data_IF_860393833475
#
_entry.id   IF_860393833475
#
_cell.length_a   1.000
_cell.length_b   1.000
_cell.length_c   1.000
_cell.angle_alpha   90.00
_cell.angle_beta   90.00
_cell.angle_gamma   90.00
#
_symmetry.space_group_name_H-M   'P 1'
#
loop_
_entity.id
_entity.type
_entity.pdbx_description
1 polymer ?
#
# COMPACT_ATOMS: atom_id res chain seq x y z
N UNK A 1 7.23 25.48 -11.37
CA UNK A 1 5.98 24.49 -10.72
C UNK A 1 6.11 23.79 -10.05
N UNK A 2 5.58 23.17 -9.09
CA UNK A 2 5.78 22.55 -7.71
C UNK A 2 5.37 20.80 -8.87
N UNK A 3 7.11 20.06 -7.91
CA UNK A 3 6.90 18.83 -8.46
C UNK A 3 6.98 17.54 -7.58
N UNK A 4 6.33 16.89 -7.37
CA UNK A 4 6.38 15.70 -6.77
C UNK A 4 7.02 14.55 -6.99
N UNK A 5 7.84 14.29 -6.01
CA UNK A 5 8.45 13.16 -6.81
C UNK A 5 8.93 11.98 -5.89
N UNK A 6 8.48 10.95 -6.19
CA UNK A 6 8.32 9.91 -5.38
C UNK A 6 9.20 8.68 -5.91
N UNK A 7 9.64 7.72 -5.43
CA UNK A 7 11.59 7.35 -5.50
C UNK A 7 10.85 5.50 -4.58
N UNK A 8 11.04 4.41 -5.72
CA UNK A 8 11.46 3.43 -5.04
C UNK A 8 12.99 3.55 -4.93
N UNK A 9 13.34 1.80 -4.52
CA UNK A 9 15.02 1.90 -4.32
C UNK A 9 15.88 2.49 -5.68
N UNK A 10 14.97 2.36 -6.51
CA UNK A 10 15.44 2.00 -8.37
C UNK A 10 14.98 2.42 -9.30
N UNK A 11 14.02 3.26 -8.76
CA UNK A 11 13.13 4.00 -9.66
C UNK A 11 12.58 5.50 -9.31
N UNK A 12 12.03 6.66 -10.05
CA UNK A 12 11.71 7.84 -9.90
C UNK A 12 10.32 8.12 -10.68
N UNK A 13 9.67 8.22 -9.80
CA UNK A 13 8.23 8.76 -10.79
C UNK A 13 8.25 10.02 -10.80
N UNK A 14 8.19 11.09 -10.96
CA UNK A 14 7.55 12.78 -11.17
C UNK A 14 6.25 12.86 -11.50
N UNK A 15 5.93 13.89 -10.90
CA UNK A 15 4.05 14.18 -11.33
C UNK A 15 4.28 15.72 -11.48
N UNK A 16 4.13 16.17 -12.44
CA UNK A 16 4.01 17.95 -12.89
C UNK A 16 3.49 17.85 -14.04
N UNK A 17 3.42 18.95 -14.92
CA UNK A 17 3.10 19.77 -15.98
C UNK A 17 3.87 19.50 -16.90
N UNK A 18 5.48 18.94 -17.20
CA UNK A 18 5.82 18.48 -18.18
C UNK A 18 6.42 17.05 -18.42
N UNK A 19 5.56 16.29 -17.36
CA UNK A 19 5.98 14.70 -17.14
C UNK A 19 4.76 14.31 -17.28
N UNK A 20 4.79 12.60 -18.21
CA UNK A 20 3.79 11.88 -18.71
C UNK A 20 2.74 12.21 -17.34
N UNK A 21 1.56 11.48 -17.48
CA UNK A 21 0.17 10.83 -16.93
C UNK A 21 0.82 9.79 -15.99
N UNK A 22 1.25 10.13 -14.27
CA UNK A 22 1.66 9.50 -13.33
C UNK A 22 -0.13 8.18 -13.29
N UNK A 23 0.32 6.97 -13.91
CA UNK A 23 -0.66 5.91 -13.61
C UNK A 23 -0.64 5.26 -12.42
N UNK A 24 -1.46 5.52 -11.28
CA UNK A 24 -1.24 4.61 -9.98
C UNK A 24 -2.21 3.59 -9.84
N UNK A 25 -1.57 2.43 -10.20
CA UNK A 25 -2.10 1.25 -10.02
C UNK A 25 -2.72 0.80 -8.48
N UNK A 26 -3.82 0.60 -8.64
CA UNK A 26 -4.93 0.35 -7.67
C UNK A 26 -5.16 -0.91 -6.84
N UNK A 27 -4.93 -1.97 -7.57
CA UNK A 27 -5.42 -3.80 -7.49
C UNK A 27 -5.44 -4.08 -6.05
N UNK A 28 -3.96 -3.40 -4.80
CA UNK A 28 -3.53 -4.10 -4.31
C UNK A 28 -4.23 -3.26 -2.58
N UNK A 29 -5.31 -3.56 -2.85
CA UNK A 29 -6.54 -3.40 -1.80
C UNK A 29 -7.52 -4.66 -1.28
N UNK A 30 -7.29 -4.90 -0.32
CA UNK A 30 -7.84 -6.02 0.42
C UNK A 30 -9.22 -5.61 0.82
N UNK A 31 -9.71 -4.30 0.76
CA UNK A 31 -11.37 -3.36 1.00
C UNK A 31 -12.02 -3.80 -0.02
N UNK A 32 -13.03 -4.67 0.77
CA UNK A 32 -14.34 -5.47 -0.23
C UNK A 32 -13.96 -6.84 -1.11
N UNK A 33 -11.96 -6.99 -1.03
CA UNK A 33 -11.77 -8.12 -2.22
C UNK A 33 -11.91 -9.48 -0.72
N UNK A 34 -13.12 -9.90 -0.95
CA UNK A 34 -13.12 -10.63 0.44
C UNK A 34 -12.15 -12.24 0.30
N UNK A 35 -11.66 -12.88 -1.32
CA UNK A 35 -10.16 -13.64 -1.25
C UNK A 35 -9.12 -12.72 -0.60
N UNK A 36 -8.56 -11.66 -1.72
CA UNK A 36 -7.75 -11.00 -0.93
C UNK A 36 -7.69 -11.10 0.47
N UNK A 37 -8.42 -10.60 1.10
CA UNK A 37 -8.42 -10.73 3.00
C UNK A 37 -8.03 -11.90 3.37
N UNK A 38 -8.82 -12.86 3.07
CA UNK A 38 -8.68 -14.54 3.03
C UNK A 38 -7.17 -15.06 2.74
N UNK A 39 -6.38 -14.68 1.97
CA UNK A 39 -5.55 -15.24 1.51
C UNK A 39 -4.27 -14.56 2.64
N UNK A 40 -4.58 -12.99 3.01
CA UNK A 40 -3.93 -12.30 3.80
C UNK A 40 -3.62 -12.58 5.40
N UNK A 41 -5.13 -13.14 5.29
CA UNK A 41 -5.17 -13.84 7.08
C UNK A 41 -4.51 -14.99 7.27
N UNK A 42 -4.10 -15.83 6.26
CA UNK A 42 -3.63 -17.06 6.44
C UNK A 42 -2.26 -16.83 6.06
N UNK A 43 -1.38 -15.43 5.52
CA UNK A 43 -0.23 -14.83 5.07
C UNK A 43 0.07 -15.60 3.88
N UNK A 44 -0.57 -15.75 2.88
CA UNK A 44 -0.46 -15.84 1.10
C UNK A 44 -0.26 -14.51 0.66
N UNK A 45 0.55 -13.87 0.22
CA UNK A 45 0.59 -12.97 -0.41
C UNK A 45 0.84 -13.14 -1.94
N UNK A 46 0.70 -14.30 -2.63
CA UNK A 46 0.67 -14.64 -3.94
C UNK A 46 0.12 -13.32 -4.36
N UNK A 47 -0.79 -14.02 -4.32
CA UNK A 47 -2.30 -12.62 -5.00
C UNK A 47 -1.43 -11.01 -5.27
N UNK A 48 -0.91 -10.51 -4.08
CA UNK A 48 -0.34 -9.11 -3.98
C UNK A 48 0.43 -9.42 -4.63
N UNK A 49 1.82 -10.38 -4.65
CA UNK A 49 2.70 -10.40 -5.93
C UNK A 49 2.69 -10.08 -7.03
N UNK A 50 1.13 -11.09 -7.37
CA UNK A 50 0.87 -11.22 -8.75
C UNK A 50 0.29 -9.61 -9.49
N UNK A 51 -0.44 -9.49 -8.45
CA UNK A 51 -0.99 -7.73 -9.06
C UNK A 51 -0.50 -6.88 -9.17
N UNK A 52 0.93 -6.84 -8.36
CA UNK A 52 2.24 -5.71 -8.23
C UNK A 52 2.89 -6.51 -9.86
N UNK A 53 2.83 -7.28 -10.28
CA UNK A 53 3.49 -7.55 -11.44
C UNK A 53 2.98 -7.30 -12.71
N UNK A 54 1.51 -7.83 -12.37
CA UNK A 54 0.76 -7.57 -13.64
C UNK A 54 0.56 -5.86 -13.56
N UNK A 55 0.45 -5.08 -12.57
CA UNK A 55 0.14 -4.06 -13.13
C UNK A 55 1.15 -2.99 -13.60
N UNK A 56 2.61 -3.26 -12.88
CA UNK A 56 3.30 -2.78 -13.78
C UNK A 56 3.62 -2.99 -15.28
N UNK A 57 3.22 -4.45 -15.21
CA UNK A 57 3.46 -4.68 -17.00
C UNK A 57 2.06 -3.86 -17.45
N UNK A 58 0.89 -3.73 -16.74
CA UNK A 58 -0.33 -2.71 -18.03
C UNK A 58 0.43 -1.41 -17.80
N UNK A 59 1.44 -0.65 -17.89
CA UNK A 59 1.63 0.56 -17.63
C UNK A 59 1.28 1.17 -16.60
N UNK A 60 1.38 0.12 -15.32
CA UNK A 60 1.05 1.49 -13.57
C UNK A 60 2.56 1.83 -13.51
N UNK A 61 3.23 3.26 -12.96
CA UNK A 61 4.13 3.69 -12.64
C UNK A 61 4.95 3.91 -11.38
N UNK A 62 3.50 3.94 -10.66
CA UNK A 62 3.58 3.80 -9.10
C UNK A 62 2.28 2.65 -8.50
N UNK A 63 2.18 2.07 -7.37
CA UNK A 63 1.58 1.38 -7.35
C UNK A 63 1.33 1.42 -6.04
N UNK A 64 -0.46 1.60 -5.47
CA UNK A 64 -1.06 1.94 -4.27
C UNK A 64 -1.77 0.99 -3.72
N UNK A 65 -0.90 1.14 -2.45
CA UNK A 65 -1.00 -0.58 -1.47
C UNK A 65 -1.45 0.02 -0.07
N UNK A 66 -2.75 -0.58 0.12
CA UNK A 66 -4.03 -0.60 0.71
C UNK A 66 -3.73 -1.44 1.95
N UNK A 67 -3.52 -1.93 2.92
CA UNK A 67 -3.77 -2.46 3.82
C UNK A 67 -5.38 -2.91 5.16
N UNK A 68 -6.54 -1.98 4.63
CA UNK A 68 -7.38 -2.46 4.81
C UNK A 68 -8.22 -3.85 4.91
N UNK A 69 -7.99 -4.42 5.51
CA UNK A 69 -8.58 -5.70 5.55
C UNK A 69 -9.34 -6.34 6.78
N UNK A 70 -10.65 -7.28 6.20
CA UNK A 70 -11.26 -7.73 7.46
C UNK A 70 -11.01 -9.32 7.36
N UNK A 71 -10.27 -9.69 8.62
CA UNK A 71 -9.86 -10.64 9.27
C UNK A 71 -10.87 -11.47 9.94
N UNK A 72 -11.75 -12.16 8.91
CA UNK A 72 -13.09 -12.47 9.82
C UNK A 72 -12.67 -14.01 10.66
N UNK A 73 -11.79 -14.64 10.28
CA UNK A 73 -11.72 -15.98 11.06
C UNK A 73 -10.99 -15.79 12.31
N UNK A 74 -9.83 -15.06 12.28
CA UNK A 74 -9.24 -14.66 13.23
C UNK A 74 -9.75 -13.39 14.56
N UNK A 75 -10.85 -12.96 13.95
CA UNK A 75 -12.04 -12.14 14.61
C UNK A 75 -12.50 -13.14 15.86
N UNK A 76 -13.17 -14.32 15.39
CA UNK A 76 -13.36 -14.99 16.39
C UNK A 76 -12.13 -15.95 17.43
N UNK A 77 -11.07 -15.51 16.97
CA UNK A 77 -10.00 -15.70 18.20
C UNK A 77 -10.27 -14.75 19.06
N UNK A 78 -9.86 -13.36 17.90
CA UNK A 78 -9.40 -12.23 19.21
C UNK A 78 -10.45 -11.08 18.12
N UNK A 79 -11.28 -10.33 18.95
CA UNK A 79 -11.90 -9.65 18.65
C UNK A 79 -11.47 -8.44 17.56
N UNK A 80 -10.05 -7.94 18.39
CA UNK A 80 -9.39 -6.77 17.83
C UNK A 80 -9.01 -6.52 16.70
N UNK A 81 -9.12 -8.12 16.21
CA UNK A 81 -8.95 -8.13 14.61
C UNK A 81 -9.81 -7.40 13.39
N UNK A 82 -11.11 -7.33 14.42
CA UNK A 82 -12.00 -6.03 13.54
C UNK A 82 -11.73 -4.70 13.49
N UNK A 83 -10.56 -4.54 14.27
CA UNK A 83 -9.96 -2.86 14.18
C UNK A 83 -8.82 -2.47 13.48
N UNK A 84 -8.92 -1.95 12.48
CA UNK A 84 -7.69 -1.22 11.61
C UNK A 84 -6.38 -1.08 12.02
N UNK A 85 -6.74 -0.56 13.06
CA UNK A 85 -5.94 0.28 14.02
C UNK A 85 -4.87 -0.65 14.72
N UNK A 86 -5.43 -2.02 14.99
CA UNK A 86 -4.58 -3.22 15.25
C UNK A 86 -3.99 -3.73 14.10
N UNK A 87 -4.45 -3.89 12.92
CA UNK A 87 -4.50 -5.20 11.87
C UNK A 87 -3.24 -4.57 10.67
N UNK A 88 -3.71 -3.30 10.65
CA UNK A 88 -3.06 -2.64 9.12
C UNK A 88 -1.64 -2.05 9.58
N UNK A 89 -1.25 -1.77 11.07
CA UNK A 89 0.02 -1.58 11.25
C UNK A 89 1.28 -2.87 11.19
N UNK A 90 0.35 -4.22 11.23
CA UNK A 90 1.20 -5.23 11.08
C UNK A 90 1.29 -5.91 9.67
N UNK A 91 0.26 -5.41 8.78
CA UNK A 91 -0.24 -6.19 7.84
C UNK A 91 0.62 -5.15 6.41
N UNK A 92 1.30 -4.14 6.85
CA UNK A 92 1.37 -2.65 5.61
C UNK A 92 2.74 -3.29 5.59
N UNK A 93 3.57 -3.58 6.37
CA UNK A 93 5.21 -3.37 6.19
C UNK A 93 5.43 -4.88 5.58
N UNK A 94 4.54 -5.95 5.85
CA UNK A 94 4.65 -6.97 4.55
C UNK A 94 4.39 -6.70 3.76
N UNK A 95 2.92 -6.22 3.30
CA UNK A 95 2.54 -5.67 1.84
C UNK A 95 3.64 -5.09 0.68
N UNK A 96 4.41 -3.88 1.91
CA UNK A 96 5.58 -3.26 1.06
C UNK A 96 6.26 -4.09 0.85
N UNK A 97 6.95 -4.58 1.64
CA UNK A 97 8.12 -5.64 1.58
C UNK A 97 8.19 -6.62 0.24
N UNK A 98 6.31 -7.23 0.42
CA UNK A 98 6.54 -8.13 -1.02
C UNK A 98 6.31 -7.52 -2.06
N UNK A 99 5.81 -6.41 -2.07
CA UNK A 99 5.32 -5.58 -3.26
C UNK A 99 6.96 -4.92 -3.98
N UNK A 100 8.01 -4.61 -3.01
CA UNK A 100 9.27 -4.09 -3.51
C UNK A 100 9.95 -5.32 -3.66
N UNK A 101 10.02 -6.63 -3.45
CA UNK A 101 10.65 -7.26 -4.06
C UNK A 101 9.96 -7.99 -5.50
N UNK A 102 9.27 -7.61 -5.97
CA UNK A 102 7.99 -8.18 -6.97
C UNK A 102 8.64 -7.24 -7.81
N UNK A 103 8.76 -5.84 -8.14
CA UNK A 103 8.69 -4.66 -8.44
C UNK A 103 9.64 -3.84 -8.31
N UNK A 104 10.01 -3.16 -9.11
CA UNK A 104 10.85 -1.79 -8.69
C UNK A 104 9.76 -0.44 -8.82
N UNK A 105 8.84 -0.21 -8.88
CA UNK A 105 7.58 0.59 -9.03
C UNK A 105 7.86 1.46 -7.63
N UNK A 106 7.93 2.80 -7.17
CA UNK A 106 7.58 3.60 -6.62
C UNK A 106 5.96 3.00 -5.29
N UNK A 107 6.30 2.84 -4.47
CA UNK A 107 4.86 3.34 -3.36
C UNK A 107 4.25 4.16 -3.40
N UNK A 108 2.78 4.04 -3.84
CA UNK A 108 2.06 4.76 -2.55
C UNK A 108 1.20 4.36 -1.21
N UNK A 109 1.65 4.36 -0.14
CA UNK A 109 1.10 4.23 0.69
C UNK A 109 -0.45 4.32 1.21
N UNK A 110 -1.53 3.42 1.07
CA UNK A 110 -2.73 3.79 1.09
C UNK A 110 -3.20 3.14 3.02
N UNK A 111 -3.57 4.12 3.90
CA UNK A 111 -3.84 4.06 5.07
C UNK A 111 -5.02 4.95 5.52
N UNK A 112 -5.22 5.18 6.61
CA UNK A 112 -6.18 6.01 7.14
C UNK A 112 -5.80 6.19 9.02
N UNK A 113 -4.65 5.13 9.15
CA UNK A 113 -4.28 4.68 10.21
C UNK A 113 -2.69 5.35 10.58
N UNK A 114 -2.70 5.90 11.76
CA UNK A 114 -1.41 6.51 11.61
C UNK A 114 0.04 5.46 12.17
N UNK A 115 -0.34 4.89 12.53
CA UNK A 115 0.27 3.40 13.08
C UNK A 115 1.13 2.30 11.89
N UNK A 116 -0.43 2.59 11.11
CA UNK A 116 -0.23 2.00 9.33
C UNK A 116 0.86 2.65 8.50
N UNK A 117 0.68 3.96 8.85
CA UNK A 117 1.74 5.12 7.86
C UNK A 117 3.06 4.69 8.54
N UNK A 118 2.67 4.99 9.67
CA UNK A 118 4.01 4.96 10.33
C UNK A 118 5.22 3.58 9.90
N UNK A 119 4.50 2.32 10.19
CA UNK A 119 4.99 1.29 9.96
C UNK A 119 5.57 1.04 8.16
N UNK A 120 4.57 1.61 7.80
CA UNK A 120 4.96 1.80 6.16
C UNK A 120 6.19 2.52 5.58
N UNK A 121 6.35 3.60 6.07
CA UNK A 121 6.82 4.80 5.83
C UNK A 121 8.40 4.11 6.63
N UNK A 122 8.29 3.29 7.86
CA UNK A 122 9.77 2.08 8.15
C UNK A 122 10.20 1.30 6.99
N UNK A 123 9.26 0.86 6.62
CA UNK A 123 9.83 -0.51 5.65
C UNK A 123 10.21 -0.27 4.27
N UNK A 124 9.19 0.97 3.91
CA UNK A 124 9.36 1.43 2.23
C UNK A 124 10.96 1.79 2.04
N UNK A 125 11.74 1.56 1.16
CA UNK A 125 13.00 1.74 0.28
C UNK A 125 12.59 3.29 -0.57
N UNK A 126 13.31 4.26 -0.21
CA UNK A 126 13.05 5.28 -1.45
C UNK A 126 12.55 6.45 -0.47
N UNK A 127 11.45 6.94 -1.36
CA UNK A 127 10.37 7.73 -1.29
C UNK A 127 9.31 7.73 -1.48
N UNK A 128 8.17 6.94 -0.50
CA UNK A 128 6.99 6.79 -0.97
C UNK A 128 5.70 8.00 -1.27
N UNK A 129 4.72 7.87 -1.66
CA UNK A 129 4.15 8.65 -1.33
C UNK A 129 3.07 7.93 -0.31
N UNK A 130 2.13 9.30 0.51
CA UNK A 130 1.24 9.07 1.41
C UNK A 130 -0.15 9.54 0.66
N UNK A 131 -0.85 8.07 1.01
CA UNK A 131 -2.43 8.05 0.75
C UNK A 131 -3.20 7.42 1.97
N UNK A 132 -4.02 8.77 2.65
CA UNK A 132 -3.83 10.33 2.43
C UNK A 132 -3.76 10.70 4.15
N UNK A 133 -3.77 12.16 3.74
CA UNK A 133 -4.11 13.20 5.08
C UNK A 133 -5.46 13.22 4.80
N UNK A 134 -6.37 13.83 5.85
CA UNK A 134 -7.22 14.73 5.74
C UNK A 134 -6.75 16.48 6.26
N UNK A 135 -7.82 17.56 6.34
CA UNK A 135 -7.11 18.68 6.40
C UNK A 135 -7.30 19.35 7.93
N UNK A 136 -7.67 18.38 8.39
CA UNK A 136 -7.96 18.33 10.13
C UNK A 136 -6.11 18.94 10.72
N UNK A 137 -6.49 19.26 11.54
CA UNK A 137 -5.13 19.98 12.28
C UNK A 137 -4.28 18.77 12.92
N UNK A 138 -5.05 18.12 13.58
CA UNK A 138 -5.12 16.61 14.55
C UNK A 138 -4.18 15.50 13.63
N UNK A 139 -4.46 16.05 12.31
CA UNK A 139 -3.50 14.76 10.94
C UNK A 139 -2.51 14.97 10.53
N UNK A 140 -2.19 16.85 10.41
CA UNK A 140 -1.34 17.06 9.35
C UNK A 140 -0.16 17.35 10.35
#
# INVERSE_FOLDING_TARGET
MTRTVIESKTKTAVIGFDEPFCVIGERINPTGRKILSQELEQGDFSRVEADAIAQVAAGATVLDVNSGAVFSNKMAEDPRYADNNFVEPMLMPELIKVVQNAVDAPICIDSSVPGALEAGLQACEGRPLLNSVTGEEERL
#
